data_IF_698243886165
#
_entry.id   IF_698243886165
#
_cell.length_a   1.000
_cell.length_b   1.000
_cell.length_c   1.000
_cell.angle_alpha   90.00
_cell.angle_beta   90.00
_cell.angle_gamma   90.00
#
_symmetry.space_group_name_H-M   'P 1'
#
loop_
_entity.id
_entity.type
_entity.pdbx_description
1 polymer ?
#
# COMPACT_ATOMS: atom_id res chain seq x y z
N UNK A 1 -2.44 27.02 -19.33
CA UNK A 1 -4.16 26.54 -18.40
C UNK A 1 -4.18 25.43 -18.44
N UNK A 2 -3.86 24.53 -19.13
CA UNK A 2 -4.01 23.09 -19.34
C UNK A 2 -3.63 22.18 -18.34
N UNK A 3 -2.44 22.44 -17.32
CA UNK A 3 -2.21 21.67 -16.07
C UNK A 3 -3.19 22.18 -15.44
N UNK A 4 -4.23 23.11 -14.94
CA UNK A 4 -4.92 23.15 -13.91
C UNK A 4 -6.25 22.55 -13.94
N UNK A 5 -6.39 22.05 -15.22
CA UNK A 5 -7.39 21.06 -15.48
C UNK A 5 -7.46 20.02 -15.10
N UNK A 6 -6.38 18.94 -15.78
CA UNK A 6 -5.62 17.87 -15.16
C UNK A 6 -5.63 17.68 -13.94
N UNK A 7 -5.18 18.21 -13.15
CA UNK A 7 -4.96 18.86 -11.46
C UNK A 7 -6.27 18.31 -10.80
N UNK A 8 -7.37 18.65 -11.13
CA UNK A 8 -8.71 18.44 -10.67
C UNK A 8 -9.12 16.67 -10.64
N UNK A 9 -8.76 16.37 -11.71
CA UNK A 9 -9.15 14.91 -11.68
C UNK A 9 -8.11 14.01 -11.56
N UNK A 10 -7.21 14.22 -11.60
CA UNK A 10 -5.91 13.13 -10.89
C UNK A 10 -6.17 13.17 -9.10
N UNK A 11 -6.67 14.23 -8.62
CA UNK A 11 -6.82 14.38 -6.85
C UNK A 11 -7.41 12.88 -6.10
N UNK A 12 -8.95 12.90 -6.84
CA UNK A 12 -9.68 12.40 -7.02
C UNK A 12 -9.30 10.63 -7.11
N UNK A 13 -8.66 10.60 -8.02
CA UNK A 13 -8.31 9.39 -8.97
C UNK A 13 -6.90 9.14 -7.94
N UNK A 14 -6.25 9.93 -7.66
CA UNK A 14 -4.74 9.57 -6.31
C UNK A 14 -5.32 9.12 -5.56
N UNK A 15 -6.52 9.51 -4.65
CA UNK A 15 -7.25 9.01 -3.64
C UNK A 15 -7.78 7.52 -3.92
N UNK A 16 -8.67 7.75 -4.47
CA UNK A 16 -8.98 6.17 -5.14
C UNK A 16 -8.02 4.91 -5.05
N UNK A 17 -7.15 5.36 -5.79
CA UNK A 17 -5.99 4.36 -6.61
C UNK A 17 -5.17 4.09 -4.96
N UNK A 18 -5.08 4.97 -3.99
CA UNK A 18 -4.01 4.99 -2.81
C UNK A 18 -5.00 4.30 -1.66
N UNK A 19 -6.49 4.03 -1.80
CA UNK A 19 -6.88 3.23 -1.25
C UNK A 19 -7.24 1.92 -1.79
N UNK A 20 -7.20 2.04 -3.11
CA UNK A 20 -7.44 -0.03 -3.22
C UNK A 20 -5.61 0.01 -2.82
N UNK A 21 -4.41 0.42 -3.34
CA UNK A 21 -3.43 0.18 -3.13
C UNK A 21 -3.10 -0.52 -1.59
N UNK A 22 -3.71 0.54 -0.49
CA UNK A 22 -3.55 0.13 0.71
C UNK A 22 -4.19 -1.17 0.98
N UNK A 23 -5.88 -1.25 0.77
CA UNK A 23 -6.40 -2.69 0.58
C UNK A 23 -5.41 -3.93 0.23
N UNK A 24 -5.11 -3.35 -0.69
CA UNK A 24 -3.85 -4.63 -1.31
C UNK A 24 -3.18 -5.10 -0.51
N UNK A 25 -2.22 -4.58 -0.31
CA UNK A 25 -1.21 -4.65 0.50
C UNK A 25 -1.74 -5.03 2.20
N UNK A 26 -2.77 -4.54 2.87
CA UNK A 26 -3.29 -5.08 3.71
C UNK A 26 -3.87 -6.87 3.69
N UNK A 27 -4.16 -7.06 2.42
CA UNK A 27 -4.66 -8.59 2.18
C UNK A 27 -3.78 -9.06 1.87
N UNK A 28 -2.93 -8.92 1.12
CA UNK A 28 -1.37 -9.41 0.84
C UNK A 28 -1.15 -9.89 2.37
N UNK A 29 -0.95 -9.17 3.67
CA UNK A 29 -0.19 -9.41 4.55
C UNK A 29 -0.99 -10.46 5.55
N UNK A 30 -2.72 -9.77 5.56
CA UNK A 30 -3.44 -10.76 6.04
C UNK A 30 -3.01 -12.26 5.72
N UNK A 31 -3.31 -12.77 4.45
CA UNK A 31 -3.18 -13.70 3.74
C UNK A 31 -1.84 -14.64 3.75
N UNK A 32 -0.49 -13.57 4.03
CA UNK A 32 1.06 -14.08 4.54
C UNK A 32 0.83 -14.62 5.93
N UNK A 33 -0.18 -13.70 7.32
CA UNK A 33 -0.31 -14.23 8.48
C UNK A 33 -1.18 -15.48 8.28
N UNK A 34 -2.17 -15.32 7.76
CA UNK A 34 -2.79 -17.01 7.91
C UNK A 34 -2.21 -18.46 7.26
N UNK A 35 -1.60 -17.82 6.08
CA UNK A 35 -0.93 -18.80 5.70
C UNK A 35 0.35 -19.32 6.17
N UNK A 36 1.10 -18.04 7.02
CA UNK A 36 1.96 -18.70 8.54
C UNK A 36 1.05 -19.78 9.60
N UNK A 37 0.45 -19.52 10.20
CA UNK A 37 -0.52 -19.57 11.12
C UNK A 37 -1.12 -21.20 10.80
N UNK A 38 -1.23 -21.73 9.59
CA UNK A 38 -1.25 -22.57 8.68
C UNK A 38 -0.49 -23.73 8.96
N UNK A 39 0.48 -23.18 8.30
CA UNK A 39 2.32 -24.01 8.42
C UNK A 39 2.75 -24.53 9.50
N UNK A 40 2.37 -23.37 10.56
CA UNK A 40 2.90 -24.09 12.09
C UNK A 40 1.85 -25.05 12.65
N UNK A 41 0.64 -25.01 12.12
CA UNK A 41 -0.22 -26.02 12.59
C UNK A 41 0.28 -27.65 11.88
N UNK A 42 0.76 -27.93 10.91
CA UNK A 42 0.99 -28.88 10.62
C UNK A 42 1.48 -29.79 9.40
N UNK A 43 1.02 -29.30 8.76
CA UNK A 43 1.19 -29.99 6.97
C UNK A 43 1.11 -29.15 5.56
N UNK A 44 1.97 -27.78 5.79
CA UNK A 44 2.41 -26.64 4.42
C UNK A 44 3.61 -26.28 5.01
N UNK A 45 4.28 -26.18 3.03
CA UNK A 45 5.23 -24.94 3.16
C UNK A 45 5.37 -23.59 3.98
N UNK A 46 4.32 -23.27 4.22
CA UNK A 46 3.85 -21.90 4.66
C UNK A 46 3.99 -20.48 3.80
N UNK A 47 4.81 -19.65 4.77
CA UNK A 47 5.63 -18.75 4.01
C UNK A 47 6.96 -18.38 3.68
N UNK A 48 7.23 -19.93 3.46
CA UNK A 48 8.97 -20.15 2.90
C UNK A 48 8.72 -19.93 1.38
N UNK A 49 7.71 -20.03 0.56
CA UNK A 49 8.25 -19.74 -0.82
C UNK A 49 8.78 -18.24 -1.02
N UNK A 50 7.73 -17.33 0.40
CA UNK A 50 7.76 -15.86 0.03
C UNK A 50 9.22 -15.51 0.47
N UNK A 51 10.32 -15.84 1.13
CA UNK A 51 11.36 -16.36 1.88
C UNK A 51 12.46 -16.64 0.63
N UNK A 52 12.21 -17.22 -0.51
CA UNK A 52 12.93 -17.53 -1.37
C UNK A 52 13.01 -16.85 -2.90
N UNK A 53 14.58 -17.16 -3.21
CA UNK A 53 14.62 -16.10 -4.24
C UNK A 53 14.00 -16.05 -5.94
N UNK A 54 13.54 -14.74 -6.18
CA UNK A 54 14.32 -13.75 -5.90
C UNK A 54 13.29 -12.66 -4.83
N UNK A 55 12.37 -12.96 -4.61
CA UNK A 55 11.02 -12.22 -3.76
C UNK A 55 11.96 -12.44 -2.52
N UNK A 56 13.10 -12.84 -1.89
CA UNK A 56 13.85 -12.41 -0.78
C UNK A 56 14.99 -11.45 -0.81
N UNK A 57 14.82 -10.82 -1.43
CA UNK A 57 15.52 -9.68 -1.83
C UNK A 57 15.31 -8.52 -1.15
N UNK A 58 13.57 -8.58 -1.44
CA UNK A 58 12.59 -7.63 -0.59
C UNK A 58 12.78 -7.94 0.88
N UNK A 59 13.23 -7.74 2.04
CA UNK A 59 13.35 -7.13 3.31
C UNK A 59 11.45 -7.51 3.58
N UNK A 60 11.21 -8.09 5.01
CA UNK A 60 9.95 -7.53 5.32
C UNK A 60 9.71 -6.00 5.60
N UNK A 61 10.67 -5.56 4.83
CA UNK A 61 10.68 -3.54 4.96
C UNK A 61 9.64 -3.53 3.91
N UNK A 62 9.54 -4.10 2.72
CA UNK A 62 8.68 -3.65 1.50
C UNK A 62 7.47 -3.38 2.09
N UNK A 63 6.51 -4.03 2.29
CA UNK A 63 5.08 -3.81 2.88
C UNK A 63 5.29 -2.72 3.73
N UNK A 64 5.83 -2.35 4.64
CA UNK A 64 5.67 -1.29 5.55
C UNK A 64 6.17 0.10 4.83
N UNK A 65 6.92 -0.32 3.68
CA UNK A 65 7.52 1.02 2.82
C UNK A 65 6.51 1.52 2.06
N UNK A 66 5.40 0.35 1.25
CA UNK A 66 4.45 0.43 0.66
C UNK A 66 3.26 1.37 1.25
N UNK A 67 3.27 0.73 2.70
CA UNK A 67 2.46 1.48 3.65
C UNK A 67 2.14 2.45 4.19
N UNK A 68 3.74 3.01 4.19
CA UNK A 68 4.40 4.02 4.53
C UNK A 68 4.03 5.14 3.60
N UNK A 69 4.36 4.95 2.08
CA UNK A 69 4.01 5.97 1.18
C UNK A 69 2.65 6.19 0.73
N UNK A 70 1.85 5.21 1.01
CA UNK A 70 0.38 5.24 1.12
C UNK A 70 -0.52 6.44 2.37
N UNK A 71 0.14 6.15 3.42
CA UNK A 71 -0.49 7.49 3.76
C UNK A 71 0.58 8.19 3.94
N UNK A 72 1.71 8.80 3.48
CA UNK A 72 2.05 9.88 3.64
C UNK A 72 1.43 10.80 2.05
N UNK A 73 0.57 9.79 0.92
CA UNK A 73 0.46 10.19 -0.30
C UNK A 73 -1.21 11.19 0.51
N UNK A 74 -1.79 9.95 1.32
CA UNK A 74 -3.18 10.53 2.17
C UNK A 74 -2.76 12.17 2.73
N UNK A 75 -2.03 12.15 3.95
CA UNK A 75 -1.46 13.35 3.89
C UNK A 75 -1.15 14.66 3.33
N UNK A 76 -0.84 14.47 2.36
CA UNK A 76 -0.30 15.39 1.21
C UNK A 76 -1.50 15.85 0.33
N UNK A 77 -2.54 14.53 0.10
CA UNK A 77 -3.80 15.37 -0.48
C UNK A 77 -4.72 16.00 0.82
N UNK A 78 -4.77 15.28 2.07
CA UNK A 78 -5.07 16.40 3.08
C UNK A 78 -4.49 17.58 3.29
N UNK A 79 -3.17 18.09 3.11
CA UNK A 79 -2.47 19.50 3.54
C UNK A 79 -2.85 20.61 1.94
N UNK A 80 -3.33 19.67 0.90
CA UNK A 80 -3.37 20.34 -0.55
C UNK A 80 -4.52 20.90 -0.44
N UNK A 81 -5.87 19.89 0.12
CA UNK A 81 -7.08 20.73 0.54
C UNK A 81 -7.11 21.79 1.44
N UNK A 82 -6.15 21.56 2.89
CA UNK A 82 -6.34 22.80 3.64
C UNK A 82 -5.89 24.03 2.98
N UNK A 83 -4.60 23.99 2.29
CA UNK A 83 -4.28 25.12 1.32
C UNK A 83 -4.68 25.66 0.16
N UNK A 84 -5.73 24.86 0.05
CA UNK A 84 -6.93 25.43 -1.21
C UNK A 84 -7.79 26.05 -0.60
N UNK A 85 -8.05 25.73 0.80
CA UNK A 85 -9.34 26.50 1.36
C UNK A 85 -8.77 27.68 2.07
N UNK A 86 -7.50 27.84 2.41
CA UNK A 86 -7.35 29.16 2.74
C UNK A 86 -7.39 30.35 2.00
N UNK A 87 -6.92 30.36 1.17
CA UNK A 87 -6.72 31.06 -0.42
C UNK A 87 -8.21 31.59 -1.27
#
# INVERSE_FOLDING_TARGET
MLLRREAKIVRPLTWAWNIFGLLDITSVLVSAMVSTRLAMDGQALGVAQFGTFPFAWIPAFAPATIIFLHVITFQKLQMTKAAKMAV
#
